data_IF_970822355742
#
_entry.id   IF_970822355742
#
_cell.length_a   1.000
_cell.length_b   1.000
_cell.length_c   1.000
_cell.angle_alpha   90.00
_cell.angle_beta   90.00
_cell.angle_gamma   90.00
#
_symmetry.space_group_name_H-M   'P 1'
#
loop_
_entity.id
_entity.type
_entity.pdbx_description
1 polymer ?
#
# COMPACT_ATOMS: atom_id res chain seq x y z
N UNK A 1 48.41 -36.52 13.53
CA UNK A 1 47.80 -36.35 11.99
C UNK A 1 46.18 -35.67 12.11
N UNK A 2 44.91 -35.21 13.58
CA UNK A 2 44.13 -35.39 13.57
C UNK A 2 43.55 -33.65 13.41
N UNK A 3 44.95 -33.24 14.34
CA UNK A 3 44.25 -31.83 14.88
C UNK A 3 44.84 -30.54 13.41
N UNK A 4 45.40 -31.25 12.43
CA UNK A 4 45.63 -30.00 11.00
C UNK A 4 44.30 -30.23 10.05
N UNK A 5 43.67 -31.44 10.09
CA UNK A 5 42.61 -31.67 9.19
C UNK A 5 41.55 -30.67 10.00
N UNK A 6 41.04 -30.74 10.89
CA UNK A 6 39.94 -29.75 11.63
C UNK A 6 40.21 -28.18 11.59
N UNK A 7 41.17 -28.08 11.28
CA UNK A 7 42.14 -26.24 11.16
C UNK A 7 41.71 -26.20 9.30
N UNK A 8 41.98 -26.65 8.59
CA UNK A 8 41.67 -26.40 7.12
C UNK A 8 40.34 -26.47 7.21
N UNK A 9 39.45 -27.28 7.35
CA UNK A 9 37.80 -27.18 6.94
C UNK A 9 37.34 -26.27 7.82
N UNK A 10 37.38 -25.83 9.25
CA UNK A 10 36.85 -24.50 9.67
C UNK A 10 37.44 -22.95 8.83
N UNK A 11 38.43 -23.28 8.21
CA UNK A 11 38.81 -21.95 7.43
C UNK A 11 38.15 -22.15 6.02
N UNK A 12 38.24 -23.28 5.61
CA UNK A 12 37.45 -23.33 4.33
C UNK A 12 35.45 -22.94 4.30
N UNK A 13 35.22 -23.59 6.00
CA UNK A 13 33.75 -22.93 5.94
C UNK A 13 33.48 -21.60 6.29
N UNK A 14 34.40 -20.72 6.94
CA UNK A 14 34.29 -19.40 7.55
C UNK A 14 34.63 -18.50 6.05
N UNK A 15 35.32 -19.08 5.36
CA UNK A 15 35.37 -18.78 4.02
C UNK A 15 34.38 -18.57 2.89
N UNK A 16 33.42 -19.37 3.00
CA UNK A 16 32.22 -19.79 2.02
C UNK A 16 30.99 -19.30 2.41
N UNK A 17 31.06 -18.47 3.91
CA UNK A 17 30.29 -18.13 4.48
C UNK A 17 30.37 -16.64 4.14
N UNK A 18 31.71 -16.29 4.24
CA UNK A 18 31.78 -15.01 4.11
C UNK A 18 31.80 -14.36 2.79
N UNK A 19 32.35 -15.53 1.37
CA UNK A 19 31.64 -15.20 0.14
C UNK A 19 30.26 -15.11 -0.24
N UNK A 20 29.24 -16.05 0.39
CA UNK A 20 27.99 -15.75 0.78
C UNK A 20 27.39 -14.49 0.80
N UNK A 21 27.83 -13.86 2.37
CA UNK A 21 27.34 -12.65 2.63
C UNK A 21 27.75 -11.42 1.79
N UNK A 22 28.91 -11.74 1.33
CA UNK A 22 29.67 -10.38 0.67
C UNK A 22 28.65 -10.94 -1.03
N UNK A 23 28.51 -12.05 -1.69
CA UNK A 23 27.38 -12.23 -2.52
C UNK A 23 26.03 -10.93 -2.55
N UNK A 24 25.95 -11.61 -1.32
CA UNK A 24 24.08 -11.52 -0.97
C UNK A 24 24.15 -9.64 -0.83
N UNK A 25 25.33 -9.20 0.24
CA UNK A 25 25.82 -7.69 0.39
C UNK A 25 25.88 -7.30 -1.28
N UNK A 26 26.84 -7.42 -2.27
CA UNK A 26 26.63 -6.93 -3.58
C UNK A 26 25.49 -7.15 -4.62
N UNK A 27 24.64 -8.15 -3.83
CA UNK A 27 23.54 -8.57 -4.67
C UNK A 27 22.64 -7.66 -3.79
N UNK A 28 22.06 -7.64 -2.70
CA UNK A 28 21.59 -6.47 -2.15
C UNK A 28 21.31 -4.62 -2.30
N UNK A 29 22.79 -4.56 -2.78
CA UNK A 29 23.72 -3.13 -2.77
C UNK A 29 23.01 -2.67 -4.69
N UNK A 30 23.19 -3.71 -5.12
CA UNK A 30 22.55 -3.98 -6.66
C UNK A 30 20.98 -3.27 -6.73
N UNK A 31 20.19 -4.58 -5.90
CA UNK A 31 18.82 -3.77 -6.23
C UNK A 31 18.70 -2.72 -5.83
N UNK A 32 19.64 -1.96 -4.46
CA UNK A 32 18.97 -0.85 -3.53
C UNK A 32 19.43 0.52 -5.01
N UNK A 33 20.68 0.50 -5.84
CA UNK A 33 21.13 1.04 -6.77
C UNK A 33 20.03 1.23 -8.06
N UNK A 34 19.51 -0.02 -8.01
CA UNK A 34 18.28 -0.19 -9.66
C UNK A 34 16.80 0.48 -9.07
N UNK A 35 17.00 0.41 -7.47
CA UNK A 35 15.46 1.14 -7.25
C UNK A 35 15.55 2.54 -7.35
N UNK A 36 16.87 3.02 -6.72
CA UNK A 36 16.99 4.51 -6.41
C UNK A 36 16.97 5.01 -8.60
N UNK A 37 17.42 4.40 -9.21
CA UNK A 37 17.67 4.96 -10.57
C UNK A 37 15.60 4.40 -11.35
N UNK A 38 15.14 3.06 -10.66
CA UNK A 38 14.17 3.54 -10.93
C UNK A 38 12.60 4.64 -10.24
N UNK A 39 13.29 4.38 -8.83
CA UNK A 39 12.54 5.66 -8.36
C UNK A 39 12.83 7.29 -8.94
N UNK A 40 13.98 7.26 -9.94
CA UNK A 40 14.18 8.60 -10.76
C UNK A 40 13.66 8.68 -11.56
N UNK A 41 13.32 7.59 -12.60
CA UNK A 41 12.37 7.31 -13.62
C UNK A 41 11.11 7.37 -13.52
N UNK A 42 10.49 7.10 -12.03
CA UNK A 42 9.30 7.22 -12.00
C UNK A 42 8.82 8.66 -12.04
N UNK A 43 9.52 9.39 -11.14
CA UNK A 43 9.41 11.14 -10.98
C UNK A 43 9.45 11.56 -12.52
N UNK A 44 9.97 11.09 -12.72
CA UNK A 44 9.81 11.46 -14.69
C UNK A 44 9.05 11.32 -15.35
N UNK A 45 8.63 10.11 -15.07
CA UNK A 45 7.21 9.54 -15.99
C UNK A 45 5.74 10.63 -15.83
N UNK A 46 5.40 10.37 -17.17
CA UNK A 46 4.19 10.87 -16.99
C UNK A 46 3.33 10.34 -17.78
N UNK A 47 3.37 8.89 -18.57
CA UNK A 47 2.50 8.54 -19.05
C UNK A 47 2.93 6.74 -18.41
N UNK A 48 1.86 6.32 -18.55
CA UNK A 48 0.97 4.74 -17.67
C UNK A 48 1.90 4.06 -18.60
N UNK A 49 2.36 4.24 -19.93
CA UNK A 49 3.36 3.06 -20.71
C UNK A 49 4.45 3.33 -19.93
N UNK A 50 5.02 3.53 -19.30
CA UNK A 50 6.47 3.92 -19.19
C UNK A 50 6.61 3.29 -17.71
N UNK A 51 5.45 3.29 -16.97
CA UNK A 51 5.40 2.49 -15.92
C UNK A 51 5.12 1.32 -15.93
N UNK A 52 4.09 0.73 -17.07
CA UNK A 52 4.32 -0.91 -17.44
C UNK A 52 5.70 -1.26 -17.91
N UNK A 53 6.83 -0.34 -18.22
CA UNK A 53 7.64 -0.90 -18.85
C UNK A 53 8.20 -1.17 -17.82
N UNK A 54 8.43 0.03 -16.73
CA UNK A 54 9.48 -0.05 -15.18
C UNK A 54 8.69 -1.53 -14.50
N UNK A 55 7.30 -1.34 -14.64
CA UNK A 55 6.59 -2.85 -14.06
C UNK A 55 7.59 -4.42 -14.34
N UNK A 56 7.63 -4.42 -15.66
CA UNK A 56 8.37 -5.24 -16.75
C UNK A 56 9.51 -5.86 -16.09
N UNK A 57 10.62 -4.92 -16.15
CA UNK A 57 11.69 -4.72 -15.09
C UNK A 57 11.85 -5.34 -13.90
N UNK A 58 10.29 -4.79 -13.09
CA UNK A 58 10.37 -5.01 -11.34
C UNK A 58 10.56 -6.70 -11.57
N UNK A 59 9.45 -6.94 -12.45
CA UNK A 59 9.50 -8.55 -12.20
C UNK A 59 10.61 -9.34 -12.60
N UNK A 60 11.00 -9.20 -13.85
CA UNK A 60 12.34 -9.77 -14.83
C UNK A 60 13.60 -9.97 -13.88
N UNK A 61 13.45 -8.53 -12.97
CA UNK A 61 14.78 -8.08 -11.58
C UNK A 61 14.18 -8.77 -10.63
N UNK A 62 13.35 -9.13 -10.34
CA UNK A 62 13.00 -9.32 -8.87
C UNK A 62 12.90 -8.93 -7.63
N UNK A 63 12.42 -7.55 -8.03
CA UNK A 63 12.58 -6.83 -7.24
C UNK A 63 11.17 -6.74 -5.90
N UNK A 64 10.88 -6.89 -4.75
CA UNK A 64 10.23 -7.73 -3.95
C UNK A 64 9.26 -6.14 -3.48
N UNK A 65 9.81 -4.85 -3.70
CA UNK A 65 8.82 -3.81 -3.36
C UNK A 65 8.37 -2.81 -4.38
N UNK A 66 7.14 -3.49 -5.32
CA UNK A 66 6.02 -2.86 -6.21
C UNK A 66 5.67 -1.99 -5.69
N UNK A 67 4.89 -1.56 -4.24
CA UNK A 67 4.52 -0.69 -3.99
C UNK A 67 4.53 0.88 -4.49
N UNK A 68 5.86 1.29 -4.78
CA UNK A 68 5.87 3.00 -5.34
C UNK A 68 5.13 2.87 -6.73
N UNK A 69 5.03 1.76 -7.53
CA UNK A 69 4.38 2.23 -8.93
C UNK A 69 3.13 2.40 -8.89
N UNK A 70 2.14 1.83 -7.61
CA UNK A 70 0.75 2.09 -7.50
C UNK A 70 0.84 3.83 -7.21
N UNK A 71 1.30 4.30 -6.48
CA UNK A 71 1.06 5.58 -6.13
C UNK A 71 1.09 6.54 -7.05
N UNK A 72 2.30 6.23 -8.14
CA UNK A 72 2.29 6.80 -9.54
C UNK A 72 1.02 6.95 -10.06
N UNK A 73 0.68 5.12 -10.46
CA UNK A 73 -0.80 4.72 -11.55
C UNK A 73 -1.67 5.52 -10.86
N UNK A 74 -1.92 5.69 -9.60
CA UNK A 74 -2.94 6.77 -8.87
C UNK A 74 -3.03 8.07 -9.52
N UNK A 75 -1.93 8.64 -9.14
CA UNK A 75 -1.56 9.80 -9.75
C UNK A 75 -1.36 9.79 -11.51
N UNK A 76 -1.58 9.29 -12.43
CA UNK A 76 -1.94 8.87 -13.74
C UNK A 76 -3.18 8.55 -13.50
N UNK A 77 -4.04 8.60 -12.72
CA UNK A 77 -5.56 8.29 -12.77
C UNK A 77 -5.70 7.02 -13.89
N UNK A 78 -4.72 6.17 -13.84
CA UNK A 78 -4.94 4.82 -14.84
C UNK A 78 -5.87 3.78 -14.04
N UNK A 79 -6.96 3.58 -13.92
CA UNK A 79 -8.02 3.15 -13.12
C UNK A 79 -7.67 1.46 -13.31
N UNK A 80 -7.90 1.10 -15.01
CA UNK A 80 -7.64 -0.36 -15.31
C UNK A 80 -6.37 -0.86 -14.71
N UNK A 81 -5.04 -0.36 -15.15
CA UNK A 81 -4.06 -0.64 -14.93
C UNK A 81 -3.72 -0.61 -13.34
N UNK A 82 -3.90 0.37 -12.61
CA UNK A 82 -3.64 0.51 -11.23
C UNK A 82 -4.54 -0.95 -10.47
N UNK A 83 -5.53 -1.34 -11.05
CA UNK A 83 -6.61 -2.48 -10.71
C UNK A 83 -6.03 -3.75 -10.73
N UNK A 84 -5.29 -3.80 -12.06
CA UNK A 84 -4.77 -5.17 -12.24
C UNK A 84 -3.70 -5.23 -11.91
N UNK A 85 -2.30 -4.26 -11.86
CA UNK A 85 -1.36 -4.19 -10.92
C UNK A 85 -1.74 -4.97 -9.33
N UNK A 86 -2.67 -3.84 -8.75
CA UNK A 86 -2.96 -4.82 -7.72
C UNK A 86 -3.15 -5.95 -7.27
N UNK A 87 -4.06 -6.69 -8.22
CA UNK A 87 -4.65 -7.97 -8.66
C UNK A 87 -3.08 -8.73 -8.91
N UNK A 88 -1.78 -8.58 -9.22
CA UNK A 88 -0.96 -9.15 -9.34
C UNK A 88 0.59 -9.16 -8.22
N UNK A 89 -0.25 -8.36 -7.18
CA UNK A 89 0.89 -8.06 -5.97
C UNK A 89 1.00 -9.32 -5.17
N UNK A 90 1.81 -10.43 -5.13
CA UNK A 90 1.68 -11.54 -3.76
C UNK A 90 1.35 -10.88 -2.80
N UNK A 91 0.57 -11.46 -1.92
CA UNK A 91 0.69 -10.99 -0.32
C UNK A 91 0.32 -10.05 -0.10
N UNK A 92 -0.29 -9.00 -0.48
CA UNK A 92 -0.61 -7.77 -0.41
C UNK A 92 -0.68 -6.77 0.93
N UNK A 93 0.13 -6.10 1.14
CA UNK A 93 0.13 -5.21 2.36
C UNK A 93 -0.97 -4.42 2.58
N UNK A 94 -0.41 -3.90 4.02
CA UNK A 94 -1.21 -2.77 4.37
C UNK A 94 -1.25 -1.32 2.95
N UNK A 95 0.22 -1.07 3.14
CA UNK A 95 0.47 0.28 2.20
C UNK A 95 -0.05 0.03 1.23
N UNK A 96 -0.36 -1.10 0.78
CA UNK A 96 -0.82 -1.44 -1.24
C UNK A 96 -2.23 -0.93 -0.75
N UNK A 97 -3.08 -1.91 0.28
CA UNK A 97 -4.48 -1.30 0.70
C UNK A 97 -4.36 -0.26 1.09
N UNK A 98 -3.83 0.62 1.52
CA UNK A 98 -3.92 2.35 1.69
C UNK A 98 -3.73 2.73 0.67
N UNK A 99 -3.22 2.77 -0.17
CA UNK A 99 -2.63 3.70 -1.73
C UNK A 99 -4.12 3.13 -2.08
N UNK A 100 -4.53 1.99 -2.96
CA UNK A 100 -6.21 1.58 -3.25
C UNK A 100 -7.11 2.52 -2.54
N UNK A 101 -7.22 2.08 -1.77
CA UNK A 101 -8.57 2.77 -0.84
C UNK A 101 -8.51 4.04 -0.78
N UNK A 102 -7.50 4.43 -0.59
CA UNK A 102 -7.29 6.28 -1.10
C UNK A 102 -7.33 6.63 -2.17
N UNK A 103 -6.53 6.14 -3.69
CA UNK A 103 -7.10 6.58 -5.04
C UNK A 103 -8.17 6.33 -5.34
N UNK A 104 -8.89 4.99 -4.80
CA UNK A 104 -10.45 5.05 -5.22
C UNK A 104 -11.51 5.77 -4.33
N UNK A 105 -11.03 6.58 -3.29
CA UNK A 105 -12.15 7.75 -2.96
C UNK A 105 -11.43 8.83 -3.45
N UNK A 106 -10.20 9.28 -3.54
CA UNK A 106 -9.93 10.36 -4.05
C UNK A 106 -9.83 10.90 -5.53
N UNK A 107 -9.29 9.77 -6.54
CA UNK A 107 -9.11 9.85 -7.39
C UNK A 107 -10.18 9.17 -8.49
N UNK A 108 -10.98 8.78 -8.22
CA UNK A 108 -11.84 7.75 -8.67
C UNK A 108 -12.87 8.03 -8.51
N UNK A 109 -13.43 8.37 -7.46
CA UNK A 109 -14.59 8.56 -6.48
C UNK A 109 -15.22 7.33 -6.85
N UNK A 110 -14.97 5.92 -6.55
CA UNK A 110 -15.47 5.34 -6.88
C UNK A 110 -15.97 4.18 -4.90
N UNK A 111 -16.46 4.59 -4.18
CA UNK A 111 -16.85 4.64 -2.58
C UNK A 111 -17.30 3.32 -2.74
N UNK A 112 -17.98 2.38 -3.36
CA UNK A 112 -18.54 1.73 -3.23
C UNK A 112 -17.16 0.77 -3.03
N UNK A 113 -16.15 0.71 -4.25
CA UNK A 113 -15.41 -0.33 -4.15
C UNK A 113 -14.03 0.23 -3.34
N UNK A 114 -13.91 1.38 -2.59
CA UNK A 114 -13.12 1.33 -1.84
C UNK A 114 -14.01 0.88 -0.09
N UNK A 115 -14.77 0.85 -0.33
CA UNK A 115 -15.47 -0.08 1.23
C UNK A 115 -15.18 -1.55 0.75
N UNK A 116 -15.21 -2.31 -0.44
CA UNK A 116 -14.79 -3.82 -1.04
C UNK A 116 -13.44 -4.09 -0.95
N UNK A 117 -12.70 -3.28 -0.99
CA UNK A 117 -11.10 -2.90 -0.43
C UNK A 117 -11.03 -3.46 1.20
N UNK A 118 -11.70 -2.55 1.57
CA UNK A 118 -11.69 -2.49 3.03
C UNK A 118 -11.90 -3.37 3.86
N UNK A 119 -13.30 -4.24 2.65
CA UNK A 119 -13.54 -5.76 3.24
C UNK A 119 -12.34 -6.87 3.03
N UNK A 120 -11.94 -6.76 1.79
CA UNK A 120 -11.01 -7.80 1.32
C UNK A 120 -9.68 -7.71 2.42
N UNK A 121 -9.33 -6.53 2.78
CA UNK A 121 -7.88 -5.96 3.52
C UNK A 121 -8.22 -6.74 4.90
N UNK A 122 -9.45 -6.67 5.74
CA UNK A 122 -9.78 -7.26 6.65
C UNK A 122 -10.19 -9.17 6.62
N UNK A 123 -10.46 -9.52 5.29
CA UNK A 123 -10.70 -10.96 4.95
C UNK A 123 -9.25 -11.52 5.12
N UNK A 124 -8.53 -11.11 4.76
CA UNK A 124 -6.80 -11.10 4.26
C UNK A 124 -6.29 -11.44 5.60
N UNK A 125 -6.68 -10.61 7.00
CA UNK A 125 -5.95 -10.16 7.95
C UNK A 125 -5.58 -9.46 7.90
N UNK A 126 -5.37 -8.71 7.17
CA UNK A 126 -4.72 -6.85 7.24
C UNK A 126 -5.24 -6.01 7.75
N UNK A 127 -4.25 -5.53 8.92
CA UNK A 127 -5.16 -4.73 9.62
C UNK A 127 -5.44 -3.26 9.40
N UNK A 128 -6.83 -2.65 9.67
CA UNK A 128 -6.93 -1.23 9.38
C UNK A 128 -6.21 -0.33 9.73
N UNK A 129 -5.40 0.37 9.54
CA UNK A 129 -4.74 1.50 9.94
C UNK A 129 -5.33 3.15 10.07
N UNK A 130 -4.83 4.06 10.59
CA UNK A 130 -5.07 5.50 10.44
C UNK A 130 -5.06 6.03 8.97
N UNK A 131 -4.46 5.29 8.23
CA UNK A 131 -4.13 5.62 6.77
C UNK A 131 -5.57 5.02 6.25
N UNK A 132 -6.01 4.03 6.49
CA UNK A 132 -7.46 3.64 6.25
C UNK A 132 -8.38 3.83 6.12
N UNK A 133 -8.53 4.31 7.57
CA UNK A 133 -9.95 4.26 8.15
C UNK A 133 -10.38 5.98 7.56
N UNK A 134 -9.75 7.46 7.51
CA UNK A 134 -10.52 8.32 6.87
C UNK A 134 -11.19 8.17 5.27
N UNK A 135 -10.34 7.22 4.77
CA UNK A 135 -11.32 7.15 3.80
C UNK A 135 -12.31 6.18 3.54
N UNK A 136 -12.04 5.01 4.46
CA UNK A 136 -13.59 4.19 4.76
C UNK A 136 -14.45 5.16 5.33
N UNK A 137 -14.42 6.17 6.38
CA UNK A 137 -15.77 7.40 6.30
C UNK A 137 -16.03 8.26 5.16
N UNK A 138 -14.83 8.66 4.51
CA UNK A 138 -15.73 9.59 3.20
C UNK A 138 -16.24 8.84 2.36
N UNK A 139 -15.99 7.55 2.19
CA UNK A 139 -16.70 6.53 1.37
C UNK A 139 -18.15 6.62 2.02
N UNK A 140 -18.34 6.09 3.24
CA UNK A 140 -19.58 5.96 4.06
C UNK A 140 -20.38 7.20 4.05
N UNK A 141 -20.14 8.33 4.35
CA UNK A 141 -20.29 9.63 4.48
C UNK A 141 -21.12 9.86 2.70
N UNK A 142 -20.34 9.44 1.87
CA UNK A 142 -20.82 9.93 0.14
C UNK A 142 -21.65 8.66 -0.07
N UNK A 143 -21.99 7.60 0.77
CA UNK A 143 -22.95 6.64 -0.02
C UNK A 143 -24.13 6.63 1.64
N UNK A 144 -24.13 7.00 2.23
CA UNK A 144 -24.87 7.22 3.26
C UNK A 144 -24.89 5.63 3.71
N UNK A 145 -23.61 5.06 4.29
CA UNK A 145 -23.40 3.61 4.60
C UNK A 145 -23.22 3.84 6.24
N UNK A 146 -24.11 4.40 6.97
CA UNK A 146 -24.52 4.41 8.26
C UNK A 146 -23.81 2.96 9.18
N UNK A 147 -24.51 1.97 8.70
CA UNK A 147 -24.05 0.54 9.13
C UNK A 147 -22.88 0.45 9.05
N UNK A 148 -21.96 0.71 7.95
CA UNK A 148 -20.63 0.35 7.77
C UNK A 148 -19.58 1.04 8.45
N UNK A 149 -20.00 2.48 8.59
CA UNK A 149 -19.85 3.39 9.52
C UNK A 149 -19.66 3.28 10.73
N UNK A 150 -20.50 2.75 11.20
CA UNK A 150 -20.67 2.69 13.18
C UNK A 150 -19.68 1.58 13.09
N UNK A 151 -19.70 0.13 12.15
CA UNK A 151 -18.80 -0.82 12.74
C UNK A 151 -17.11 -0.29 12.36
N UNK A 152 -16.69 0.71 11.46
CA UNK A 152 -15.53 1.43 11.24
C UNK A 152 -14.84 2.25 12.58
N UNK A 153 -16.43 2.37 13.36
CA UNK A 153 -15.76 3.82 14.30
C UNK A 153 -15.81 2.78 15.53
N UNK A 154 -16.65 1.38 15.68
CA UNK A 154 -16.17 0.34 16.52
C UNK A 154 -15.15 0.26 17.08
N UNK A 155 -13.93 -0.23 15.07
CA UNK A 155 -12.78 -1.16 14.94
C UNK A 155 -12.06 0.53 15.70
N UNK A 156 -12.08 1.55 15.18
CA UNK A 156 -11.09 2.43 15.29
C UNK A 156 -10.79 3.10 16.97
N UNK A 157 -12.37 2.59 17.68
CA UNK A 157 -12.09 2.79 19.42
C UNK A 157 -11.01 1.52 19.74
N UNK A 158 -11.84 0.15 19.31
CA UNK A 158 -10.92 -1.18 20.05
C UNK A 158 -9.03 -1.24 19.29
N UNK A 159 -9.28 -0.28 18.46
CA UNK A 159 -7.27 -0.26 17.87
C UNK A 159 -6.65 1.12 18.49
N UNK A 160 -7.40 2.01 19.17
CA UNK A 160 -7.00 3.33 20.08
C UNK A 160 -6.71 4.26 18.91
N UNK A 161 -7.52 4.29 18.23
CA UNK A 161 -7.52 5.49 17.05
C UNK A 161 -8.35 6.78 17.19
N UNK A 162 -8.82 6.75 18.58
CA UNK A 162 -9.70 7.49 18.67
C UNK A 162 -8.92 9.06 18.88
N UNK A 163 -7.55 9.06 19.13
CA UNK A 163 -6.83 10.49 19.28
C UNK A 163 -6.09 11.14 17.94
N UNK A 164 -6.25 9.82 17.08
CA UNK A 164 -6.01 10.42 15.50
C UNK A 164 -6.41 11.23 14.55
N UNK A 165 -5.82 12.62 14.36
CA UNK A 165 -6.91 13.95 14.13
C UNK A 165 -6.90 13.69 12.86
N UNK A 166 -6.40 12.93 11.91
CA UNK A 166 -7.12 12.74 10.47
C UNK A 166 -8.40 11.75 10.59
N UNK A 167 -8.33 10.97 11.53
CA UNK A 167 -9.34 9.43 11.71
C UNK A 167 -10.61 10.49 12.47
N UNK A 168 -10.04 11.34 13.40
CA UNK A 168 -11.70 11.77 14.07
C UNK A 168 -12.52 12.96 13.14
N UNK A 169 -11.38 13.59 12.25
CA UNK A 169 -11.93 14.54 11.71
C UNK A 169 -13.20 13.68 10.70
N UNK A 170 -12.47 12.59 10.01
CA UNK A 170 -13.24 12.14 9.06
C UNK A 170 -14.44 11.42 9.04
N UNK A 171 -14.13 10.94 10.42
CA UNK A 171 -15.41 10.42 11.04
C UNK A 171 -16.77 11.10 11.77
N UNK A 172 -15.97 12.47 11.97
CA UNK A 172 -17.24 13.40 12.12
C UNK A 172 -17.98 14.05 10.92
N UNK A 173 -17.07 13.97 9.97
CA UNK A 173 -17.49 14.44 8.35
C UNK A 173 -18.46 12.93 8.16
N UNK A 174 -18.36 11.69 8.57
CA UNK A 174 -19.12 10.91 8.23
C UNK A 174 -20.50 10.87 8.78
N UNK A 175 -20.58 11.21 10.20
CA UNK A 175 -21.92 11.33 10.62
C UNK A 175 -22.49 12.65 10.24
N UNK A 176 -21.79 13.90 9.66
CA UNK A 176 -22.75 14.93 9.79
C UNK A 176 -23.32 14.86 8.54
N UNK A 177 -22.63 13.87 7.24
CA UNK A 177 -23.36 13.72 6.04
C UNK A 177 -24.42 12.54 6.51
N UNK A 178 -24.56 11.23 7.55
CA UNK A 178 -25.70 10.64 7.55
C UNK A 178 -27.14 11.10 8.36
N UNK A 179 -26.46 12.45 9.04
CA UNK A 179 -27.42 13.10 9.68
C UNK A 179 -29.20 12.78 9.24
N UNK A 180 -29.95 12.52 9.25
CA UNK A 180 -31.49 12.77 9.11
C UNK A 180 -32.08 14.03 8.75
N UNK A 181 -31.13 15.72 9.11
CA UNK A 181 -31.80 16.30 9.66
C UNK A 181 -31.00 18.16 8.71
N UNK A 182 -29.88 17.20 7.94
CA UNK A 182 -29.38 18.24 7.06
C UNK A 182 -28.77 19.40 7.13
N UNK A 183 -27.52 19.44 6.78
CA UNK A 183 -26.61 20.30 6.47
C UNK A 183 -26.77 20.35 4.95
N UNK A 184 -28.01 21.22 4.15
CA UNK A 184 -28.01 21.44 3.20
C UNK A 184 -26.52 20.88 2.39
N UNK A 185 -26.39 20.61 1.11
CA UNK A 185 -25.36 20.96 0.26
C UNK A 185 -26.41 20.73 -1.20
N UNK A 186 -26.90 22.13 -0.86
CA UNK A 186 -27.49 23.04 -2.16
C UNK A 186 -26.78 24.41 -1.49
N UNK A 187 -25.33 24.27 -2.19
CA UNK A 187 -24.96 25.75 -2.09
C UNK A 187 -23.39 25.60 -2.80
N UNK A 188 -23.42 25.59 -3.77
CA UNK A 188 -22.23 26.11 -4.62
C UNK A 188 -22.37 25.21 -5.71
N UNK A 189 -23.15 25.71 -6.92
CA UNK A 189 -22.48 25.53 -8.35
C UNK A 189 -21.93 26.69 -9.08
#
# INVERSE_FOLDING_TARGET
MVVLRTKIFIHQFSCHLTIKIAARKIHDHHHQTLIDQILFLLRKCKSTQTVRQIHAQILINSIHKPNFLLSKLILLKDFEYSTLFFSQIPNVNDYAFNIMIRGLTTTWQKFNLALEYYGKMKSLGVKPDNFTYPFVFISCGNLLALKTGRLAHSEVVRNGLCSDFHVVHSLITMYSAVWPGGFCAETVR
#
